data_IF_092899728078
#
_entry.id   IF_092899728078
#
_cell.length_a   1.000
_cell.length_b   1.000
_cell.length_c   1.000
_cell.angle_alpha   90.00
_cell.angle_beta   90.00
_cell.angle_gamma   90.00
#
_symmetry.space_group_name_H-M   'P 1'
#
loop_
_entity.id
_entity.type
_entity.pdbx_description
1 polymer ?
#
# COMPACT_ATOMS: atom_id res chain seq x y z
N UNK A 1 -2.33 -0.43 0.32
CA UNK A 1 -2.30 1.14 -0.75
C UNK A 1 -1.88 0.40 -1.97
N UNK A 2 -3.15 0.91 -3.07
CA UNK A 2 -2.73 0.27 -4.47
C UNK A 2 -2.47 1.51 -5.31
N UNK A 3 -1.74 1.46 -6.70
CA UNK A 3 -1.54 2.62 -7.62
C UNK A 3 -1.37 2.28 -8.70
N UNK A 4 -2.47 2.87 -9.96
CA UNK A 4 -1.56 2.77 -10.78
C UNK A 4 -0.39 3.55 -11.23
N UNK A 5 0.61 3.72 -11.93
CA UNK A 5 1.50 3.53 -11.81
C UNK A 5 2.37 3.71 -13.37
N UNK A 6 2.86 4.79 -13.91
CA UNK A 6 3.31 4.99 -15.96
C UNK A 6 4.65 5.78 -15.15
N UNK A 7 5.94 5.01 -15.05
CA UNK A 7 6.82 5.99 -14.75
C UNK A 7 7.09 6.57 -13.84
N UNK A 8 6.82 7.37 -13.31
CA UNK A 8 6.87 8.56 -12.06
C UNK A 8 5.27 8.93 -11.83
N UNK A 9 4.68 9.08 -12.95
CA UNK A 9 2.70 9.02 -12.44
C UNK A 9 3.14 8.04 -11.43
N UNK A 10 1.99 8.38 -10.45
CA UNK A 10 0.85 7.28 -9.67
C UNK A 10 -0.36 8.32 -9.46
N UNK A 11 -1.12 7.08 -10.02
CA UNK A 11 -2.38 7.42 -9.37
C UNK A 11 -2.98 6.42 -8.41
N UNK A 12 -3.16 7.20 -7.14
CA UNK A 12 -3.15 6.11 -5.96
C UNK A 12 -5.31 5.55 -6.08
N UNK A 13 -4.97 4.47 -5.82
CA UNK A 13 -6.26 4.02 -5.43
C UNK A 13 -7.23 4.51 -4.24
N UNK A 14 -8.46 3.93 -3.79
CA UNK A 14 -8.68 3.75 -2.66
C UNK A 14 -8.25 2.83 -1.84
N UNK A 15 -8.13 3.27 -0.48
CA UNK A 15 -7.00 1.76 0.12
C UNK A 15 -7.74 0.37 0.61
N UNK A 16 -7.30 -0.42 0.67
CA UNK A 16 -8.05 -1.55 1.33
C UNK A 16 -7.19 -2.29 2.50
N UNK A 17 -8.26 -2.80 3.33
CA UNK A 17 -7.38 -3.65 4.38
C UNK A 17 -8.13 -5.10 4.07
N UNK A 18 -6.97 -6.40 3.99
CA UNK A 18 -7.37 -7.37 3.90
C UNK A 18 -6.81 -8.04 5.59
N UNK A 19 -7.74 -9.22 5.82
CA UNK A 19 -7.49 -10.01 6.93
C UNK A 19 -6.26 -11.26 6.28
N UNK A 20 -5.29 -11.38 6.27
CA UNK A 20 -4.20 -12.43 6.23
C UNK A 20 -4.71 -13.51 6.99
N UNK A 21 -4.91 -14.02 8.39
CA UNK A 21 -4.79 -14.85 9.36
C UNK A 21 -6.25 -15.63 9.13
N UNK A 22 -5.98 -17.21 9.15
CA UNK A 22 -6.99 -17.92 8.71
C UNK A 22 -8.32 -18.40 9.35
N UNK A 23 -8.08 -18.03 10.78
CA UNK A 23 -9.15 -18.10 11.74
C UNK A 23 -9.73 -16.90 11.98
N UNK A 24 -11.10 -16.74 12.56
CA UNK A 24 -11.77 -15.75 13.43
C UNK A 24 -10.85 -15.14 13.94
N UNK A 25 -10.74 -13.68 14.68
CA UNK A 25 -10.23 -12.97 15.57
C UNK A 25 -8.50 -12.50 15.41
N UNK A 26 -8.49 -12.67 14.42
CA UNK A 26 -6.91 -12.76 13.71
C UNK A 26 -5.94 -14.24 14.10
N UNK A 27 -6.30 -15.00 14.54
CA UNK A 27 -5.79 -16.37 14.61
C UNK A 27 -5.36 -17.40 13.29
N UNK A 28 -4.22 -18.38 13.98
CA UNK A 28 -4.07 -18.98 12.93
C UNK A 28 -2.70 -18.99 12.03
N UNK A 29 -1.94 -19.82 11.11
CA UNK A 29 -1.45 -19.02 10.00
C UNK A 29 -1.60 -17.92 9.06
N UNK A 30 -0.72 -17.29 8.38
CA UNK A 30 -0.40 -16.72 7.62
C UNK A 30 -1.08 -17.27 6.20
N UNK A 31 -2.19 -16.87 5.66
CA UNK A 31 -2.83 -16.82 3.53
C UNK A 31 -1.95 -16.07 3.34
N UNK A 32 -2.83 -15.85 2.25
CA UNK A 32 -2.76 -15.02 0.93
C UNK A 32 -3.82 -14.01 1.04
N UNK A 33 -5.14 -14.24 1.96
CA UNK A 33 -6.16 -13.13 2.61
C UNK A 33 -7.64 -13.88 2.54
N UNK A 34 -8.14 -13.77 3.92
CA UNK A 34 -9.13 -14.36 3.94
C UNK A 34 -10.79 -13.14 4.00
N UNK A 35 -9.91 -12.37 3.13
CA UNK A 35 -11.24 -11.34 3.02
C UNK A 35 -10.56 -9.67 3.19
N UNK A 36 -11.39 -8.91 2.39
CA UNK A 36 -10.84 -7.60 2.26
C UNK A 36 -11.66 -6.42 2.12
N UNK A 37 -11.51 -5.21 2.48
CA UNK A 37 -13.23 -4.33 2.18
C UNK A 37 -12.53 -2.73 1.84
N UNK A 38 -12.87 -2.17 1.41
CA UNK A 38 -12.61 -0.71 1.12
C UNK A 38 -13.51 0.38 1.04
N UNK A 39 -13.89 1.44 1.34
CA UNK A 39 -12.81 2.43 1.90
C UNK A 39 -12.28 1.60 3.59
N UNK A 40 -11.33 2.13 4.49
CA UNK A 40 -10.49 1.75 5.39
C UNK A 40 -11.05 2.80 6.26
N UNK A 41 -12.36 2.95 6.58
CA UNK A 41 -12.93 4.21 7.94
C UNK A 41 -11.99 5.12 8.91
N UNK A 42 -10.93 3.85 9.36
CA UNK A 42 -10.46 4.33 10.87
C UNK A 42 -9.17 4.68 10.64
N UNK A 43 -8.57 4.82 8.80
CA UNK A 43 -7.79 6.01 8.27
C UNK A 43 -7.92 6.50 7.68
N UNK A 44 -7.34 8.20 8.37
CA UNK A 44 -7.40 9.51 7.94
C UNK A 44 -6.80 9.64 6.31
N UNK A 45 -7.36 10.75 5.77
CA UNK A 45 -7.05 10.90 4.40
C UNK A 45 -5.12 11.53 4.61
N UNK A 46 -5.40 11.98 5.49
CA UNK A 46 -4.25 12.57 6.23
C UNK A 46 -2.49 11.53 5.70
N UNK A 47 -3.10 10.29 6.59
CA UNK A 47 -2.15 8.94 6.46
C UNK A 47 -2.10 8.65 4.83
N UNK A 48 -2.89 8.69 4.37
CA UNK A 48 -3.15 8.31 2.99
C UNK A 48 -2.09 9.04 2.47
N UNK A 49 -2.94 10.22 1.98
CA UNK A 49 -1.59 11.29 1.56
C UNK A 49 -0.27 11.37 1.95
N UNK A 50 -0.12 11.11 3.15
CA UNK A 50 1.43 10.71 3.68
C UNK A 50 2.14 9.82 3.14
N UNK A 51 1.11 8.43 3.01
CA UNK A 51 1.66 7.46 2.10
C UNK A 51 2.23 7.40 0.54
N UNK A 52 0.95 8.64 0.40
CA UNK A 52 1.29 8.36 -1.63
C UNK A 52 2.80 9.34 -1.38
N UNK A 53 2.73 10.19 -0.36
CA UNK A 53 4.28 11.16 -1.04
C UNK A 53 5.26 11.46 -0.38
N UNK A 54 5.50 10.55 0.38
CA UNK A 54 6.38 10.13 1.30
C UNK A 54 7.05 8.06 0.77
N UNK A 55 6.12 7.19 0.04
CA UNK A 55 6.42 6.00 -0.14
C UNK A 55 5.97 5.78 -1.83
N UNK A 56 4.82 6.05 -2.23
CA UNK A 56 4.49 5.88 -3.77
C UNK A 56 4.91 6.63 -4.76
N UNK A 57 5.24 7.72 -4.48
CA UNK A 57 5.66 8.76 -5.54
C UNK A 57 7.55 8.66 -5.40
N UNK A 58 7.72 8.23 -4.81
CA UNK A 58 9.55 8.25 -4.13
C UNK A 58 9.41 6.97 -4.76
N UNK A 59 9.02 5.77 -4.53
CA UNK A 59 9.09 4.45 -5.23
C UNK A 59 9.82 4.76 -6.55
N UNK A 60 8.14 5.13 -7.27
CA UNK A 60 8.19 5.41 -8.89
C UNK A 60 9.36 6.43 -9.45
N UNK A 61 9.42 7.53 -8.90
CA UNK A 61 10.84 8.18 -9.24
C UNK A 61 12.20 7.15 -9.41
N UNK A 62 12.26 6.38 -7.77
CA UNK A 62 13.19 5.89 -7.58
C UNK A 62 13.80 5.09 -8.64
N UNK A 63 12.87 3.84 -9.21
CA UNK A 63 12.53 2.86 -10.32
C UNK A 63 13.02 3.78 -11.80
N UNK A 64 12.29 4.96 -11.76
CA UNK A 64 12.72 5.69 -13.29
C UNK A 64 14.17 5.61 -13.11
N UNK A 65 15.00 6.25 -11.89
CA UNK A 65 16.06 6.57 -11.80
C UNK A 65 16.93 5.88 -12.17
N UNK A 66 16.91 4.42 -11.77
CA UNK A 66 17.54 2.99 -11.78
C UNK A 66 17.72 2.62 -13.17
N UNK A 67 16.60 3.12 -14.18
CA UNK A 67 16.42 2.71 -15.34
C UNK A 67 15.43 1.78 -15.69
N UNK A 68 14.90 1.13 -13.96
CA UNK A 68 13.79 0.23 -13.73
C UNK A 68 12.63 0.77 -14.02
N UNK A 69 11.97 1.01 -15.45
CA UNK A 69 10.97 2.08 -15.84
C UNK A 69 9.26 0.83 -15.56
N UNK A 70 8.58 1.32 -14.87
CA UNK A 70 7.38 0.71 -14.10
C UNK A 70 6.07 1.24 -14.70
N UNK A 71 4.96 0.17 -15.43
CA UNK A 71 4.32 0.39 -15.75
C UNK A 71 3.14 -0.79 -15.62
N UNK A 72 1.79 -0.51 -14.49
CA UNK A 72 1.15 -1.20 -14.13
C UNK A 72 0.25 -0.90 -12.83
N UNK A 73 0.21 -2.05 -11.79
CA UNK A 73 -0.23 -1.22 -10.48
C UNK A 73 0.70 -2.15 -9.31
N UNK A 74 1.26 -1.23 -8.75
CA UNK A 74 1.99 -1.10 -7.59
C UNK A 74 1.17 -1.19 -6.13
N UNK A 75 1.19 -2.57 -5.50
CA UNK A 75 0.74 -2.48 -4.44
C UNK A 75 2.12 -2.24 -3.33
N UNK A 76 2.05 -1.94 -2.12
CA UNK A 76 2.47 -1.19 -1.29
C UNK A 76 1.92 -1.90 -0.06
N UNK A 77 2.21 -2.95 0.77
CA UNK A 77 1.59 -3.51 2.00
C UNK A 77 2.35 -2.13 3.38
N UNK A 78 1.32 -2.05 3.83
CA UNK A 78 2.09 -0.97 4.63
C UNK A 78 1.30 -0.87 5.71
N UNK A 79 2.16 -0.70 7.26
CA UNK A 79 1.15 -0.34 8.47
C UNK A 79 1.52 1.25 9.17
N UNK A 80 0.11 1.60 9.62
CA UNK A 80 0.28 3.01 10.05
C UNK A 80 1.58 2.58 11.75
N UNK A 81 2.30 3.31 11.84
CA UNK A 81 3.28 3.21 12.91
C UNK A 81 2.87 4.57 14.33
N UNK A 82 3.87 4.88 15.18
CA UNK A 82 3.73 6.09 15.53
C UNK A 82 4.81 7.21 14.76
N UNK A 83 5.05 6.50 14.15
CA UNK A 83 5.89 7.78 13.22
C UNK A 83 5.39 7.78 11.94
N UNK A 84 4.52 7.03 11.68
CA UNK A 84 3.71 7.35 10.20
C UNK A 84 3.64 6.24 9.49
N UNK A 85 3.22 6.07 8.35
CA UNK A 85 3.14 4.97 7.61
C UNK A 85 4.68 4.53 6.85
N UNK A 86 4.75 3.01 6.85
CA UNK A 86 6.04 2.24 6.84
C UNK A 86 5.51 1.62 5.63
N UNK A 87 6.32 0.81 4.91
CA UNK A 87 6.32 -0.19 3.85
C UNK A 87 6.91 -1.34 4.24
N UNK A 88 5.74 -2.71 4.62
CA UNK A 88 5.93 -4.10 4.97
C UNK A 88 6.65 -4.51 3.75
N UNK A 89 5.91 -4.42 2.59
CA UNK A 89 6.40 -5.40 1.00
C UNK A 89 5.88 -4.27 -0.14
N UNK A 90 6.58 -4.72 -0.96
CA UNK A 90 6.09 -4.35 -2.74
C UNK A 90 5.32 -5.75 -3.24
#
# INVERSE_FOLDING_TARGET
LMAFVNGEEVYPMSIAQDHKRAYEGDKGPNTGGMGAYSPVPHISEAVIEEAVQKILLPTAKGMVKEGRYFRGILYAGLILTADGPKVIEF
#
